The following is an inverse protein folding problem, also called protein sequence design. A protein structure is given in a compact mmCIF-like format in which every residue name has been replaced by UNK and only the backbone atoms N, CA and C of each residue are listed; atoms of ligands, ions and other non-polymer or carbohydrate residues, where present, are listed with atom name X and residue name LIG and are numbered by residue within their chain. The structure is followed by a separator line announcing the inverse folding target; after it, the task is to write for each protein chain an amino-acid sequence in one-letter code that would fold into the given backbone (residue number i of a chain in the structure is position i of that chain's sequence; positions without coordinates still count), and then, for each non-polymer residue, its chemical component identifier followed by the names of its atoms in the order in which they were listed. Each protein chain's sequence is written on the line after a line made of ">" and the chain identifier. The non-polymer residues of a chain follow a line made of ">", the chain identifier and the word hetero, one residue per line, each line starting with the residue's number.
data_IF_039268237185
#
_entry.id   IF_039268237185
#
_cell.length_a   1.000
_cell.length_b   1.000
_cell.length_c   1.000
_cell.angle_alpha   90.00
_cell.angle_beta   90.00
_cell.angle_gamma   90.00
#
_symmetry.space_group_name_H-M   'P 1'
#
loop_
_entity.id
_entity.type
_entity.pdbx_description
1 polymer ?
#
# COMPACT_ATOMS: atom_id res chain seq x y z
N UNK A 1 11.56 -0.67 7.66
CA UNK A 1 11.29 0.18 6.03
C UNK A 1 11.03 1.04 5.33
N UNK A 2 10.78 2.10 4.68
CA UNK A 2 9.88 3.04 4.69
C UNK A 2 8.57 2.74 3.54
N UNK A 3 7.77 3.12 3.47
CA UNK A 3 6.65 2.56 2.78
C UNK A 3 5.03 3.85 2.81
N UNK A 4 5.04 3.78 1.98
CA UNK A 4 3.69 4.45 1.94
C UNK A 4 2.46 3.69 1.87
N UNK A 5 1.37 3.93 3.22
CA UNK A 5 0.26 3.61 3.43
C UNK A 5 -1.13 4.17 3.04
N UNK A 6 -1.92 3.43 2.25
CA UNK A 6 -3.08 3.96 2.00
C UNK A 6 -4.28 3.55 3.96
N UNK A 7 -4.78 4.74 4.53
CA UNK A 7 -5.54 4.65 5.53
C UNK A 7 -7.20 4.79 5.36
N UNK A 8 -6.78 5.74 4.12
CA UNK A 8 -8.79 6.00 3.39
C UNK A 8 -8.69 7.36 2.51
N UNK A 9 -9.36 7.56 2.08
CA UNK A 9 -9.83 8.81 1.10
C UNK A 9 -9.18 9.58 1.70
N UNK A 10 -8.04 10.14 0.50
CA UNK A 10 -6.51 11.39 1.00
C UNK A 10 -5.92 11.14 1.88
N UNK A 11 -5.93 10.45 2.94
CA UNK A 11 -4.84 9.84 3.96
C UNK A 11 -3.69 9.01 3.06
N UNK A 12 -2.53 8.71 2.86
CA UNK A 12 -1.61 7.84 2.54
C UNK A 12 -0.70 8.85 3.51
N UNK A 13 -0.20 8.04 4.02
CA UNK A 13 1.25 8.30 4.61
C UNK A 13 2.64 7.26 4.51
N UNK A 14 3.68 8.45 4.64
CA UNK A 14 4.86 7.69 4.71
C UNK A 14 5.45 7.26 5.95
N UNK A 15 5.56 5.80 6.33
CA UNK A 15 6.06 5.61 7.42
C UNK A 15 7.21 4.54 7.72
N UNK A 16 8.16 4.54 8.71
CA UNK A 16 8.76 3.56 8.77
C UNK A 16 8.38 2.11 9.37
N UNK A 17 8.17 1.37 8.53
CA UNK A 17 7.54 -0.33 9.14
C UNK A 17 8.87 -1.39 9.21
N UNK A 18 8.81 -2.20 10.04
CA UNK A 18 9.42 -3.13 10.20
C UNK A 18 9.68 -3.88 9.03
N UNK A 19 11.04 -4.83 8.95
CA UNK A 19 11.33 -5.17 7.52
C UNK A 19 10.50 -6.49 7.63
N UNK A 20 9.74 -6.78 6.85
CA UNK A 20 9.31 -8.16 6.40
C UNK A 20 9.56 -9.36 6.30
N UNK A 21 9.36 -10.82 7.26
CA UNK A 21 10.40 -11.95 6.56
C UNK A 21 9.62 -12.74 5.72
N UNK A 22 10.42 -13.17 4.86
CA UNK A 22 10.02 -14.37 4.10
C UNK A 22 9.83 -15.87 4.87
N UNK A 23 8.58 -16.30 4.51
CA UNK A 23 8.05 -17.66 4.72
C UNK A 23 8.82 -18.96 3.84
N UNK A 24 8.33 -19.96 3.86
CA UNK A 24 8.96 -21.11 3.37
C UNK A 24 7.56 -21.23 2.25
N UNK A 25 8.46 -20.69 0.86
CA UNK A 25 8.01 -20.69 0.03
C UNK A 25 7.50 -19.82 -0.66
N UNK A 26 8.18 -18.08 -0.41
CA UNK A 26 8.02 -17.21 -0.30
C UNK A 26 9.21 -16.44 -0.40
N UNK A 27 9.45 -15.39 -1.28
CA UNK A 27 10.44 -14.52 -1.68
C UNK A 27 10.69 -13.22 -0.81
N UNK A 28 11.56 -12.34 -0.61
CA UNK A 28 11.73 -10.77 -0.15
C UNK A 28 12.47 -10.16 -1.41
N UNK A 29 11.36 -9.15 -1.97
CA UNK A 29 11.94 -8.32 -2.62
C UNK A 29 12.50 -7.03 -2.74
N UNK A 30 13.79 -6.60 -2.69
CA UNK A 30 14.01 -5.51 -2.22
C UNK A 30 13.56 -4.84 -3.95
N UNK A 31 12.24 -3.71 -3.90
CA UNK A 31 12.14 -2.87 -4.86
C UNK A 31 12.70 -2.19 -5.59
N UNK A 32 13.66 -2.16 -6.63
CA UNK A 32 14.51 -0.97 -7.38
C UNK A 32 13.90 0.29 -8.17
N UNK A 33 12.47 0.14 -8.80
CA UNK A 33 11.79 0.85 -9.14
C UNK A 33 10.44 0.38 -9.28
N UNK A 34 9.62 1.50 -8.75
CA UNK A 34 7.82 1.40 -8.31
C UNK A 34 7.72 3.02 -9.38
N UNK A 35 6.35 3.18 -10.19
CA UNK A 35 5.23 3.83 -11.00
C UNK A 35 4.00 3.72 -10.23
N UNK A 36 3.61 5.00 -10.06
CA UNK A 36 1.96 5.24 -9.73
C UNK A 36 0.99 4.85 -10.95
N UNK A 37 0.02 3.91 -10.19
CA UNK A 37 -0.98 3.67 -11.49
C UNK A 37 -2.31 4.97 -11.27
N UNK A 38 -2.53 4.76 -12.29
CA UNK A 38 -3.57 5.58 -12.74
C UNK A 38 -4.96 5.25 -11.39
N UNK A 39 -5.37 4.07 -11.17
CA UNK A 39 -5.94 3.53 -9.88
C UNK A 39 -5.69 4.21 -8.99
N UNK A 40 -4.20 4.44 -8.27
CA UNK A 40 -4.21 4.68 -7.08
C UNK A 40 -4.43 5.95 -6.70
N UNK A 41 -4.13 6.86 -7.86
CA UNK A 41 -5.31 8.21 -7.64
C UNK A 41 -6.48 8.32 -7.61
N UNK A 42 -7.03 7.52 -8.03
CA UNK A 42 -8.81 7.12 -7.91
C UNK A 42 -8.94 6.39 -6.37
N UNK A 43 -8.67 5.83 -5.72
CA UNK A 43 -8.02 5.71 -4.13
C UNK A 43 -8.08 6.83 -3.46
N UNK A 44 -7.39 7.38 -3.96
CA UNK A 44 -6.65 8.17 -3.17
C UNK A 44 -7.65 9.54 -3.65
N UNK A 45 -8.54 10.27 -4.43
CA UNK A 45 -9.24 11.03 -4.81
C UNK A 45 -10.74 10.84 -4.16
N UNK A 46 -10.78 10.24 -4.39
CA UNK A 46 -12.78 9.15 -4.89
C UNK A 46 -12.53 8.39 -3.41
N UNK A 47 -12.17 7.72 -2.67
CA UNK A 47 -12.07 6.60 -1.78
C UNK A 47 -11.90 5.39 -2.09
N UNK A 48 -11.73 4.56 -1.04
CA UNK A 48 -11.37 3.13 -1.63
C UNK A 48 -12.76 2.43 -2.75
N UNK A 49 -12.37 2.17 -3.56
CA UNK A 49 -12.56 2.26 -4.94
C UNK A 49 -13.00 0.70 -4.69
N UNK A 50 -11.50 -0.24 -4.66
CA UNK A 50 -10.96 -1.85 -4.84
C UNK A 50 -10.58 -2.06 -3.50
N UNK A 51 -10.00 -1.01 -2.37
CA UNK A 51 -9.35 -1.44 -1.43
C UNK A 51 -10.76 -1.85 -0.67
N UNK A 52 -10.64 -2.51 -0.01
CA UNK A 52 -11.31 -2.91 1.66
C UNK A 52 -11.69 -1.90 2.32
N UNK A 53 -13.12 -1.41 2.38
CA UNK A 53 -13.53 -0.62 3.61
C UNK A 53 -13.16 -0.99 4.85
N UNK A 54 -12.94 -0.20 5.58
CA UNK A 54 -12.79 -0.38 7.58
C UNK A 54 -14.09 -1.14 8.02
N UNK A 55 -15.13 -1.15 7.16
CA UNK A 55 -16.92 -2.06 7.55
C UNK A 55 -16.57 -3.23 7.05
N UNK A 56 -15.85 -3.50 5.66
CA UNK A 56 -15.48 -4.90 5.64
C UNK A 56 -14.32 -4.70 5.06
N UNK A 57 -13.13 -5.57 5.99
CA UNK A 57 -11.67 -5.28 5.88
C UNK A 57 -11.58 -6.89 5.04
#
# INVERSE_FOLDING_TARGET
>A
MKAARFYDNKDIRIEDIDEPAAGAGEVLIKVAWCGICGTDLHEYLDGPIFCPTHSTP
#
